data_IF_940242776578
#
_entry.id   IF_940242776578
#
_cell.length_a   1.000
_cell.length_b   1.000
_cell.length_c   1.000
_cell.angle_alpha   90.00
_cell.angle_beta   90.00
_cell.angle_gamma   90.00
#
_symmetry.space_group_name_H-M   'P 1'
#
loop_
_entity.id
_entity.type
_entity.pdbx_description
1 polymer ?
#
# COMPACT_ATOMS: atom_id res chain seq x y z
N UNK A 1 6.83 -3.49 -11.68
CA UNK A 1 5.48 -3.84 -10.71
C UNK A 1 5.37 -5.24 -10.30
N UNK A 2 4.71 -5.63 -9.07
CA UNK A 2 4.27 -6.94 -8.51
C UNK A 2 2.82 -7.08 -9.62
N UNK A 3 2.55 -8.24 -9.99
CA UNK A 3 1.23 -8.58 -10.90
C UNK A 3 0.68 -9.20 -9.70
N UNK A 4 -0.70 -8.85 -10.07
CA UNK A 4 -1.70 -9.93 -8.98
C UNK A 4 -1.43 -9.73 -7.40
N UNK A 5 -1.12 -8.34 -7.09
CA UNK A 5 -0.93 -8.03 -5.73
C UNK A 5 -1.99 -8.65 -4.72
N UNK A 6 -1.67 -9.07 -3.77
CA UNK A 6 -2.65 -9.22 -2.81
C UNK A 6 -3.73 -7.89 -2.42
N UNK A 7 -4.87 -8.23 -2.03
CA UNK A 7 -5.48 -7.36 -1.93
C UNK A 7 -6.73 -7.76 -0.45
N UNK A 8 -7.29 -6.74 -0.21
CA UNK A 8 -8.05 -6.62 0.92
C UNK A 8 -9.66 -6.02 1.04
N UNK A 9 -10.15 -6.24 1.32
CA UNK A 9 -11.22 -5.49 1.62
C UNK A 9 -12.16 -4.78 2.49
N UNK A 10 -12.84 -3.42 2.57
CA UNK A 10 -12.72 -2.39 3.52
C UNK A 10 -13.39 -2.98 4.79
N UNK A 11 -13.86 -3.95 4.84
CA UNK A 11 -14.16 -4.75 6.27
C UNK A 11 -13.25 -5.97 7.06
N UNK A 12 -12.00 -6.01 5.97
CA UNK A 12 -10.98 -6.92 7.00
C UNK A 12 -11.01 -6.02 8.16
N UNK A 13 -10.20 -6.63 8.79
CA UNK A 13 -9.80 -5.68 10.43
C UNK A 13 -8.26 -5.71 10.26
N UNK A 14 -8.25 -4.65 11.52
CA UNK A 14 -6.82 -4.20 11.34
C UNK A 14 -6.05 -5.36 11.81
N UNK A 15 -6.44 -6.41 12.80
CA UNK A 15 -5.20 -7.33 12.82
C UNK A 15 -5.56 -8.23 11.87
N UNK A 16 -6.44 -8.89 10.87
CA UNK A 16 -5.90 -9.12 9.72
C UNK A 16 -5.00 -8.70 8.75
N UNK A 17 -5.13 -7.16 9.07
CA UNK A 17 -4.03 -7.18 7.73
C UNK A 17 -3.01 -7.10 8.00
N UNK A 18 -2.81 -6.71 9.93
CA UNK A 18 -1.57 -6.53 10.05
C UNK A 18 -0.89 -7.84 10.15
N UNK A 19 -1.74 -8.85 10.28
CA UNK A 19 -0.61 -9.86 10.09
C UNK A 19 -0.40 -10.60 8.18
N UNK A 20 -1.56 -10.04 7.50
CA UNK A 20 -0.90 -10.55 6.26
C UNK A 20 0.27 -10.12 5.50
N UNK A 21 0.28 -8.37 5.87
CA UNK A 21 1.42 -7.89 5.56
C UNK A 21 2.87 -8.38 6.19
N UNK A 22 2.86 -8.98 7.45
CA UNK A 22 3.79 -9.97 8.01
C UNK A 22 4.32 -10.83 7.33
N UNK A 23 3.22 -11.66 7.03
CA UNK A 23 3.15 -13.24 6.41
C UNK A 23 3.46 -13.10 5.25
N UNK A 24 3.40 -12.21 4.78
CA UNK A 24 3.86 -11.79 2.79
C UNK A 24 4.97 -11.09 3.06
N UNK A 25 5.20 -10.41 4.22
CA UNK A 25 6.44 -9.47 3.96
C UNK A 25 5.76 -8.24 3.21
N UNK A 26 5.18 -7.69 3.43
CA UNK A 26 4.29 -6.63 2.07
C UNK A 26 4.15 -5.45 3.22
N UNK A 27 3.99 -3.87 3.02
CA UNK A 27 3.89 -2.89 4.09
C UNK A 27 2.93 -2.15 3.13
N UNK A 28 2.02 -2.73 2.00
CA UNK A 28 0.98 -2.05 1.62
C UNK A 28 -0.16 -2.95 0.95
N UNK A 29 -1.35 -2.44 0.98
CA UNK A 29 -2.28 -3.54 0.70
C UNK A 29 -3.57 -2.41 -0.21
N UNK A 30 -3.45 -2.62 -1.48
CA UNK A 30 -4.38 -1.82 -1.81
C UNK A 30 -5.91 -2.49 -1.71
N UNK A 31 -7.28 -1.99 -1.46
CA UNK A 31 -8.06 -1.79 -0.34
C UNK A 31 -9.17 -1.95 -1.51
N UNK A 32 -10.07 -3.14 -2.02
CA UNK A 32 -11.22 -3.12 -3.05
C UNK A 32 -12.45 -3.50 -2.32
N UNK A 33 -13.48 -3.17 -3.32
CA UNK A 33 -14.90 -3.18 -2.87
C UNK A 33 -15.38 -3.48 -4.36
N UNK A 34 -16.31 -4.84 -4.76
CA UNK A 34 -16.71 -4.99 -5.64
C UNK A 34 -16.11 -4.99 -7.14
N UNK A 35 -14.84 -5.60 -6.37
CA UNK A 35 -13.92 -5.46 -7.74
C UNK A 35 -12.77 -4.08 -8.23
N UNK A 36 -13.36 -3.31 -7.23
CA UNK A 36 -12.89 -1.77 -7.68
C UNK A 36 -12.12 -1.21 -6.62
N UNK A 37 -10.69 -0.56 -7.05
CA UNK A 37 -9.77 -0.25 -6.18
C UNK A 37 -10.53 1.00 -5.23
N UNK A 38 -10.78 0.67 -3.93
CA UNK A 38 -11.35 2.06 -2.72
C UNK A 38 -10.39 2.77 -2.12
N UNK A 39 -9.18 2.11 -2.17
CA UNK A 39 -8.67 2.55 -1.03
C UNK A 39 -7.13 1.82 -1.03
N UNK A 40 -6.11 2.48 -0.29
CA UNK A 40 -4.83 2.16 0.24
C UNK A 40 -4.41 2.20 1.54
N UNK A 41 -3.83 1.10 2.01
CA UNK A 41 -3.38 0.86 3.59
C UNK A 41 -2.47 0.76 3.23
N UNK A 42 -0.90 1.10 3.96
CA UNK A 42 0.12 0.67 4.97
C UNK A 42 0.35 0.53 5.77
N UNK A 43 1.65 -0.14 6.26
CA UNK A 43 1.82 -0.67 7.60
C UNK A 43 2.08 0.42 8.65
N UNK A 44 2.34 1.58 7.88
CA UNK A 44 2.18 2.97 8.93
C UNK A 44 0.73 3.19 9.38
N UNK A 45 -0.26 3.27 8.53
CA UNK A 45 -1.21 3.82 8.88
C UNK A 45 -1.86 2.76 10.13
N UNK A 46 -1.31 1.69 9.82
CA UNK A 46 -1.50 0.30 10.99
C UNK A 46 -1.30 0.62 12.33
N UNK A 47 0.01 1.41 12.31
CA UNK A 47 0.87 1.87 13.41
C UNK A 47 0.40 2.89 13.87
N UNK A 48 -0.07 3.86 13.77
CA UNK A 48 -0.80 4.78 13.43
C UNK A 48 -2.43 4.41 14.67
N UNK A 49 -2.83 4.20 13.67
CA UNK A 49 -4.08 3.39 13.92
C UNK A 49 -4.20 2.85 15.15
N UNK A 50 -3.06 2.26 15.70
CA UNK A 50 -2.98 0.83 17.13
C UNK A 50 -2.57 2.33 18.36
N UNK A 51 -3.36 1.77 19.10
CA UNK A 51 -3.05 2.48 20.51
C UNK A 51 -1.97 2.89 21.57
N UNK A 52 -1.18 3.80 21.22
CA UNK A 52 -0.04 3.95 22.31
C UNK A 52 -0.63 3.22 23.55
N UNK A 53 0.84 3.28 24.36
CA UNK A 53 1.09 2.84 25.62
C UNK A 53 0.70 4.05 26.34
N UNK A 54 0.52 4.98 26.18
CA UNK A 54 -0.45 6.67 26.98
C UNK A 54 -1.37 5.98 27.62
N UNK A 55 -2.16 4.97 26.99
CA UNK A 55 -3.32 5.44 27.06
C UNK A 55 -3.91 4.87 28.67
N UNK A 56 -4.91 5.36 29.03
CA UNK A 56 -5.51 5.08 30.42
C UNK A 56 -6.34 3.54 30.14
N UNK A 57 -6.49 2.85 28.94
CA UNK A 57 -7.15 1.61 28.75
C UNK A 57 -6.25 0.72 29.32
N UNK A 58 -6.81 -0.50 29.81
CA UNK A 58 -6.26 -1.84 29.83
C UNK A 58 -5.87 -2.26 28.57
N UNK A 59 -4.74 -3.50 28.81
CA UNK A 59 -4.61 -4.57 27.70
C UNK A 59 -5.80 -4.60 27.04
N UNK A 60 -7.07 -4.78 27.25
CA UNK A 60 -8.42 -6.50 27.50
C UNK A 60 -8.85 -4.93 26.52
N UNK A 61 -9.14 -3.75 26.84
CA UNK A 61 -9.65 -2.88 26.06
C UNK A 61 -9.33 -2.53 24.86
N UNK A 62 -7.91 -1.85 25.06
CA UNK A 62 -6.93 -2.01 23.76
C UNK A 62 -7.38 -3.06 23.10
N UNK A 63 -6.99 -4.44 23.06
CA UNK A 63 -7.31 -5.25 22.02
C UNK A 63 -8.52 -5.11 22.09
N UNK A 64 -9.59 -4.85 22.36
CA UNK A 64 -11.14 -5.34 21.98
C UNK A 64 -11.09 -4.01 21.01
N UNK A 65 -10.84 -2.95 21.35
CA UNK A 65 -10.99 -1.60 20.39
C UNK A 65 -10.18 -1.98 19.37
N UNK A 66 -9.41 -2.96 19.24
CA UNK A 66 -7.92 -3.09 18.00
C UNK A 66 -9.06 -3.79 17.28
N UNK A 67 -9.36 -5.04 17.83
CA UNK A 67 -10.13 -5.88 17.09
C UNK A 67 -11.12 -5.95 16.07
N UNK A 68 -12.08 -4.44 16.58
CA UNK A 68 -13.31 -3.98 15.80
C UNK A 68 -12.74 -2.81 14.74
N UNK A 69 -11.41 -2.28 15.08
CA UNK A 69 -11.60 -1.79 13.88
C UNK A 69 -11.02 -2.36 12.56
N UNK A 70 -11.91 -1.45 11.19
CA UNK A 70 -11.96 -2.28 9.96
C UNK A 70 -10.88 -1.34 9.03
N UNK A 71 -10.48 -1.93 8.20
CA UNK A 71 -9.39 -1.47 7.11
C UNK A 71 -10.02 0.00 6.51
N UNK A 72 -11.54 -0.20 6.30
CA UNK A 72 -12.27 0.69 5.29
C UNK A 72 -12.35 2.33 6.50
N UNK A 73 -11.73 2.28 7.90
CA UNK A 73 -12.11 3.18 9.17
C UNK A 73 -10.67 3.65 8.50
N UNK A 74 -9.70 3.27 8.46
CA UNK A 74 -8.28 4.07 8.71
C UNK A 74 -7.21 4.40 7.01
N UNK A 75 -7.92 3.62 5.86
CA UNK A 75 -7.87 3.52 4.73
C UNK A 75 -7.40 4.90 4.13
N UNK A 76 -6.40 5.05 3.45
CA UNK A 76 -6.79 6.88 2.21
C UNK A 76 -7.76 6.17 1.19
N UNK A 77 -8.97 6.98 1.37
CA UNK A 77 -9.41 6.78 0.04
C UNK A 77 -9.28 7.35 -1.24
N UNK A 78 -9.86 6.56 -2.55
CA UNK A 78 -9.38 7.33 -3.53
C UNK A 78 -8.10 7.46 -3.78
N UNK A 79 -7.29 6.01 -3.52
CA UNK A 79 -5.70 6.73 -3.78
C UNK A 79 -5.02 6.73 -5.32
N UNK A 80 -4.02 7.35 -5.06
CA UNK A 80 -3.63 7.54 -6.62
C UNK A 80 -3.17 6.80 -7.14
N UNK A 81 -3.95 6.33 -8.66
CA UNK A 81 -3.39 4.78 -9.62
C UNK A 81 -3.19 5.46 -10.77
N UNK A 82 -2.50 4.34 -11.48
CA UNK A 82 -2.07 4.53 -12.77
C UNK A 82 -2.40 3.51 -13.51
N UNK A 83 -2.46 3.89 -14.78
CA UNK A 83 -2.62 1.90 -15.86
C UNK A 83 -1.19 1.20 -15.74
N UNK A 84 -1.74 0.42 -16.78
CA UNK A 84 -0.85 -0.27 -17.45
C UNK A 84 0.28 0.42 -18.32
N UNK A 85 -0.53 1.19 -19.03
CA UNK A 85 0.04 1.51 -20.14
C UNK A 85 0.83 2.91 -19.89
N UNK A 86 0.67 3.12 -18.19
CA UNK A 86 1.66 4.43 -17.70
C UNK A 86 3.19 4.09 -17.75
N UNK A 87 4.01 5.24 -18.74
CA UNK A 87 5.35 4.99 -18.51
C UNK A 87 6.08 4.77 -16.80
N UNK A 88 7.86 4.13 -16.93
CA UNK A 88 8.21 4.30 -15.97
C UNK A 88 8.54 5.63 -15.43
N UNK A 89 8.83 6.14 -15.81
CA UNK A 89 9.14 7.51 -16.10
C UNK A 89 7.66 8.45 -15.39
N UNK A 90 6.92 8.22 -15.78
CA UNK A 90 5.49 9.37 -15.55
C UNK A 90 5.42 8.75 -14.10
N UNK A 91 4.85 7.28 -13.58
CA UNK A 91 5.00 6.75 -12.77
C UNK A 91 5.95 7.32 -11.31
N UNK A 92 7.07 7.52 -12.12
CA UNK A 92 8.11 7.88 -11.12
C UNK A 92 8.35 9.47 -10.76
N UNK A 93 7.45 10.02 -11.41
CA UNK A 93 7.77 11.37 -11.39
C UNK A 93 6.04 11.47 -10.79
N UNK A 94 5.66 10.97 -10.59
CA UNK A 94 4.14 10.81 -10.13
C UNK A 94 4.37 10.81 -8.06
N UNK A 95 5.22 9.81 -8.58
CA UNK A 95 5.50 9.62 -6.96
C UNK A 95 6.37 10.45 -6.25
N UNK A 96 7.59 11.42 -6.88
CA UNK A 96 7.71 12.29 -6.51
C UNK A 96 7.40 13.85 -6.34
N UNK A 97 6.05 13.62 -7.52
CA UNK A 97 5.30 14.75 -6.92
C UNK A 97 4.15 14.54 -6.20
N UNK A 98 3.72 13.63 -5.50
CA UNK A 98 2.70 13.61 -4.76
C UNK A 98 3.16 12.72 -3.28
N UNK A 99 4.69 12.22 -3.15
CA UNK A 99 5.56 12.19 -2.17
C UNK A 99 4.99 10.68 -1.59
N UNK A 100 4.44 10.18 -2.84
CA UNK A 100 4.08 8.67 -2.24
C UNK A 100 5.65 7.52 -3.33
N UNK A 101 5.02 6.55 -2.07
CA UNK A 101 6.29 5.36 -2.32
C UNK A 101 5.80 4.09 -3.27
N UNK A 102 4.33 4.21 -3.39
CA UNK A 102 3.77 3.23 -4.11
C UNK A 102 2.33 3.43 -4.98
N UNK A 103 2.37 3.14 -6.06
CA UNK A 103 1.04 3.57 -7.14
C UNK A 103 0.36 2.10 -7.28
N UNK A 104 -0.88 1.79 -7.04
CA UNK A 104 -1.60 0.76 -7.44
C UNK A 104 -2.06 1.00 -9.16
N UNK A 105 -1.99 -0.22 -9.86
CA UNK A 105 -2.12 -0.43 -11.32
C UNK A 105 -2.99 -0.62 -11.52
N UNK A 106 -4.22 0.11 -12.55
CA UNK A 106 -5.84 -0.45 -12.72
C UNK A 106 -5.94 -0.01 -14.00
N UNK A 107 -6.26 -1.63 -14.22
CA UNK A 107 -6.94 -0.97 -15.84
C UNK A 107 -8.38 -1.65 -15.78
N UNK A 108 -9.69 -0.94 -16.11
CA UNK A 108 -10.38 -1.68 -16.30
C UNK A 108 -11.22 -1.60 -14.64
N UNK A 109 -11.10 -0.66 -14.40
CA UNK A 109 -11.50 -0.71 -12.61
C UNK A 109 -10.86 -1.83 -11.38
N UNK A 110 -9.81 -2.75 -12.39
CA UNK A 110 -9.33 -3.43 -11.47
C UNK A 110 -7.93 -3.79 -11.48
N UNK A 111 -7.71 -3.92 -10.23
CA UNK A 111 -5.76 -3.74 -9.43
C UNK A 111 -5.30 -5.07 -10.74
N UNK A 112 -4.62 -4.42 -11.30
CA UNK A 112 -3.94 -5.36 -11.84
C UNK A 112 -2.49 -5.62 -11.41
N UNK A 113 -1.41 -4.79 -10.73
CA UNK A 113 -0.65 -4.64 -10.04
C UNK A 113 -0.07 -3.66 -9.11
N UNK A 114 1.44 -3.73 -8.18
CA UNK A 114 1.43 -2.66 -7.77
C UNK A 114 2.73 -2.02 -8.39
N UNK A 115 3.31 -0.38 -8.41
CA UNK A 115 4.59 -0.97 -8.12
C UNK A 115 5.18 0.24 -7.09
N UNK A 116 6.22 0.16 -7.05
CA UNK A 116 7.11 0.72 -5.62
C UNK A 116 7.65 1.20 -6.00
N UNK A 117 8.45 2.41 -4.93
CA UNK A 117 9.96 2.86 -5.72
C UNK A 117 10.94 1.76 -5.88
N UNK A 118 10.95 0.37 -4.87
CA UNK A 118 11.76 -0.53 -5.33
C UNK A 118 12.47 -1.06 -6.48
N UNK A 119 10.70 -0.86 -6.99
CA UNK A 119 10.50 -1.99 -8.62
C UNK A 119 11.15 -0.35 -9.31
N UNK A 120 10.87 0.59 -8.85
CA UNK A 120 11.98 2.00 -10.41
C UNK A 120 13.37 1.37 -9.88
N UNK A 121 13.95 1.04 -9.04
CA UNK A 121 15.34 1.33 -8.65
C UNK A 121 16.12 -0.23 -9.17
N UNK A 122 14.96 -1.16 -8.68
CA UNK A 122 15.61 -2.76 -9.41
C UNK A 122 15.30 -2.39 -10.71
N UNK A 123 14.83 -1.93 -11.71
CA UNK A 123 14.74 -1.60 -13.08
C UNK A 123 16.34 -0.51 -13.45
N UNK A 124 16.53 0.28 -12.57
CA UNK A 124 17.64 1.04 -13.11
C UNK A 124 18.87 -0.06 -13.06
N UNK A 125 18.74 -0.40 -11.98
CA UNK A 125 20.37 -2.01 -11.19
C UNK A 125 19.88 -2.98 -12.32
N UNK A 126 18.70 -3.60 -13.15
CA UNK A 126 18.76 -4.62 -14.24
C UNK A 126 18.96 -4.36 -15.27
N UNK A 127 18.60 -3.05 -15.91
CA UNK A 127 19.05 -2.74 -16.92
C UNK A 127 20.59 -2.90 -17.58
N UNK A 128 21.18 -2.29 -16.69
CA UNK A 128 23.01 -2.68 -16.29
C UNK A 128 23.08 -1.46 -17.29
N UNK A 129 22.44 -0.73 -17.70
CA UNK A 129 22.88 -0.24 -18.49
C UNK A 129 23.29 1.79 -18.23
N UNK A 130 23.11 1.62 -16.85
CA UNK A 130 22.89 2.55 -15.87
C UNK A 130 24.39 3.60 -15.88
N UNK A 131 25.02 3.88 -17.04
CA UNK A 131 26.17 4.81 -16.81
C UNK A 131 26.38 5.65 -15.52
N UNK A 132 27.27 5.80 -14.49
CA UNK A 132 27.46 6.55 -13.92
C UNK A 132 27.62 7.45 -14.64
N UNK A 133 26.78 8.66 -14.62
CA UNK A 133 26.61 10.18 -15.71
C UNK A 133 26.61 11.07 -14.52
N UNK A 134 27.65 10.58 -13.13
CA UNK A 134 27.49 11.44 -11.99
C UNK A 134 28.72 12.21 -12.37
N UNK A 135 29.09 13.36 -13.04
CA UNK A 135 29.79 14.53 -13.59
C UNK A 135 29.98 14.83 -11.98
#
# INVERSE_FOLDING_TARGET
MTPDPITIDPQTTLPEAGRLMKECNIRRLPVVENGRLVGIVTLGDIREASPSNATSLSIYELNYLISRLTIGEIMTRDPISITSDTSIEAAARLMLERKIGSLPVVDADKVVGIITESDIFRLLVTEGEIRPTFA
#
